data_IF_117445278468
#
_entry.id   IF_117445278468
#
_cell.length_a   1.000
_cell.length_b   1.000
_cell.length_c   1.000
_cell.angle_alpha   90.00
_cell.angle_beta   90.00
_cell.angle_gamma   90.00
#
_symmetry.space_group_name_H-M   'P 1'
#
loop_
_entity.id
_entity.type
_entity.pdbx_description
1 polymer ?
#
# COMPACT_ATOMS: atom_id res chain seq x y z
N UNK A 1 2.68 -65.94 -9.87
CA UNK A 1 3.55 -65.23 -9.05
C UNK A 1 2.94 -64.76 -7.80
N UNK A 2 3.02 -64.80 -6.67
CA UNK A 2 2.56 -63.83 -5.20
C UNK A 2 3.40 -63.66 -4.46
N UNK A 3 3.33 -62.54 -3.98
CA UNK A 3 4.24 -61.69 -2.42
C UNK A 3 3.37 -60.53 -2.11
N UNK A 4 2.22 -60.57 -1.16
CA UNK A 4 1.98 -60.40 -0.24
C UNK A 4 3.39 -59.70 0.88
N UNK A 5 3.23 -59.17 1.72
CA UNK A 5 3.53 -58.30 2.95
C UNK A 5 3.82 -57.19 2.74
N UNK A 6 3.54 -56.17 3.58
CA UNK A 6 3.27 -56.29 5.07
C UNK A 6 2.64 -54.66 5.52
N UNK A 7 1.73 -55.15 6.62
CA UNK A 7 0.91 -53.96 7.40
C UNK A 7 1.82 -53.60 8.73
N UNK A 8 1.91 -52.26 8.98
CA UNK A 8 2.36 -51.83 10.29
C UNK A 8 1.71 -51.34 11.20
N UNK A 9 0.70 -51.87 12.41
CA UNK A 9 0.28 -51.27 13.28
C UNK A 9 0.61 -51.44 14.47
N UNK A 10 0.92 -50.48 15.12
CA UNK A 10 1.49 -49.64 16.45
C UNK A 10 1.28 -48.59 16.85
N UNK A 11 0.39 -48.09 17.47
CA UNK A 11 -0.14 -48.50 18.78
C UNK A 11 0.28 -47.39 19.74
N UNK A 12 -0.41 -46.84 20.37
CA UNK A 12 0.16 -45.72 21.29
C UNK A 12 -0.94 -45.28 22.15
N UNK A 13 -1.72 -45.36 22.71
CA UNK A 13 -2.96 -45.42 23.06
C UNK A 13 -2.21 -44.23 24.77
N UNK A 14 -2.76 -42.88 25.56
CA UNK A 14 -3.09 -42.60 26.83
C UNK A 14 -1.97 -41.44 26.94
N UNK A 15 -2.68 -40.34 27.07
CA UNK A 15 -2.68 -39.34 28.40
C UNK A 15 -3.87 -38.34 28.19
N UNK A 16 -4.27 -38.97 29.05
CA UNK A 16 -5.67 -37.95 30.20
C UNK A 16 -4.58 -37.52 31.29
N UNK A 17 -4.71 -36.69 31.57
CA UNK A 17 -4.78 -36.05 32.82
C UNK A 17 -4.46 -34.06 32.65
N UNK A 18 -5.54 -33.13 32.56
CA UNK A 18 -5.81 -32.09 33.25
C UNK A 18 -6.04 -32.44 35.11
N UNK A 19 -5.95 -32.33 36.16
CA UNK A 19 -6.28 -30.55 36.05
C UNK A 19 -4.92 -30.02 36.52
N UNK A 20 -5.17 -28.27 36.80
CA UNK A 20 -4.88 -27.56 38.03
C UNK A 20 -4.70 -25.81 37.41
N UNK A 21 -5.74 -25.37 38.00
CA UNK A 21 -6.47 -23.97 37.75
C UNK A 21 -5.41 -23.61 39.27
N UNK A 22 -4.37 -22.06 38.78
CA UNK A 22 -3.52 -21.96 39.89
C UNK A 22 -4.69 -20.31 40.10
N UNK A 23 -5.27 -20.12 40.65
CA UNK A 23 -5.92 -19.26 40.84
C UNK A 23 -4.94 -17.52 41.79
N UNK A 24 -3.89 -17.33 41.59
CA UNK A 24 -3.58 -16.63 42.36
C UNK A 24 -4.22 -15.50 43.12
N UNK A 25 -4.38 -15.94 44.47
CA UNK A 25 -4.81 -15.01 45.21
C UNK A 25 -3.94 -14.21 45.81
N UNK A 26 -4.31 -12.73 45.35
CA UNK A 26 -3.79 -11.52 45.76
C UNK A 26 -5.30 -10.90 46.65
N UNK A 27 -4.63 -10.84 48.33
CA UNK A 27 -5.24 -10.42 49.31
C UNK A 27 -4.80 -8.70 49.49
N UNK A 28 -5.51 -7.77 49.71
CA UNK A 28 -5.32 -6.68 49.52
C UNK A 28 -4.49 -6.05 50.99
N UNK A 29 -2.89 -5.16 50.04
CA UNK A 29 -2.44 -4.41 51.32
C UNK A 29 -2.99 -3.39 50.94
N UNK A 30 -3.27 -2.33 52.27
CA UNK A 30 -3.74 -1.06 52.57
C UNK A 30 -2.74 -0.30 52.06
N UNK A 31 -3.27 1.09 51.49
CA UNK A 31 -2.32 1.90 51.10
C UNK A 31 -2.59 3.07 50.09
N UNK A 32 -2.88 4.03 50.64
CA UNK A 32 -3.29 5.48 50.27
C UNK A 32 -3.88 5.49 48.24
N UNK A 33 -5.36 6.00 48.51
CA UNK A 33 -6.04 5.88 47.22
C UNK A 33 -5.36 7.64 46.72
N UNK A 34 -5.22 7.23 45.28
CA UNK A 34 -5.46 8.70 43.95
C UNK A 34 -6.42 7.44 43.04
N UNK A 35 -7.03 8.34 42.15
CA UNK A 35 -8.21 8.05 41.11
C UNK A 35 -7.13 7.04 40.25
N UNK A 36 -7.58 6.20 40.06
CA UNK A 36 -7.11 5.26 39.03
C UNK A 36 -7.69 5.72 37.61
N UNK A 37 -7.42 5.77 36.26
CA UNK A 37 -7.46 6.43 34.91
C UNK A 37 -8.77 5.40 34.87
N UNK A 38 -10.05 5.77 34.56
CA UNK A 38 -11.20 5.00 33.37
C UNK A 38 -10.44 4.74 32.48
N UNK A 39 -9.97 3.80 31.76
CA UNK A 39 -10.07 3.70 30.44
C UNK A 39 -11.28 3.59 29.80
N UNK A 40 -11.92 4.05 29.14
CA UNK A 40 -12.97 3.80 28.70
C UNK A 40 -12.71 3.79 26.96
N UNK A 41 -13.03 2.40 26.80
CA UNK A 41 -13.48 2.04 24.73
C UNK A 41 -14.32 3.19 24.20
N UNK A 42 -13.57 4.27 23.47
CA UNK A 42 -14.78 4.88 22.78
C UNK A 42 -14.59 3.98 21.50
N UNK A 43 -15.93 3.20 20.98
CA UNK A 43 -16.20 3.22 19.73
C UNK A 43 -17.91 4.08 19.76
N UNK A 44 -17.53 5.30 18.71
CA UNK A 44 -18.52 6.14 18.54
C UNK A 44 -17.88 6.02 16.78
N UNK A 45 -19.10 5.42 15.90
CA UNK A 45 -19.26 5.62 14.69
C UNK A 45 -19.66 7.00 14.00
N UNK A 46 -19.91 8.19 14.08
CA UNK A 46 -20.60 9.04 13.93
C UNK A 46 -19.94 10.54 13.76
N UNK A 47 -18.50 10.28 13.80
CA UNK A 47 -17.34 11.52 13.40
C UNK A 47 -17.35 10.81 11.78
N UNK A 48 -17.98 11.44 10.85
CA UNK A 48 -17.88 11.40 9.31
C UNK A 48 -17.64 12.50 9.48
N UNK A 49 -16.93 13.54 9.11
CA UNK A 49 -16.50 14.79 9.23
C UNK A 49 -15.96 14.86 7.94
N UNK A 50 -17.50 15.74 7.17
CA UNK A 50 -17.54 16.03 5.76
C UNK A 50 -16.44 16.62 4.82
N UNK A 51 -15.23 16.58 4.28
CA UNK A 51 -14.17 17.33 3.89
C UNK A 51 -15.05 18.50 2.76
N UNK A 52 -15.27 19.29 3.32
CA UNK A 52 -15.99 20.36 1.82
C UNK A 52 -14.64 21.02 1.63
N UNK A 53 -14.16 20.74 -0.19
CA UNK A 53 -13.51 21.14 -1.00
C UNK A 53 -13.57 22.90 -1.33
N UNK A 54 -13.35 23.85 -0.81
CA UNK A 54 -13.74 25.04 -1.16
C UNK A 54 -12.45 25.23 -2.53
N UNK A 55 -12.95 25.28 -3.62
CA UNK A 55 -11.87 26.03 -4.95
C UNK A 55 -12.54 27.61 -4.51
N UNK A 56 -11.17 28.15 -4.47
CA UNK A 56 -11.02 29.45 -4.55
C UNK A 56 -9.91 29.95 -5.42
N UNK A 57 -10.83 30.76 -6.55
CA UNK A 57 -10.03 30.95 -8.15
C UNK A 57 -9.79 32.26 -7.75
N UNK A 58 -8.40 32.68 -7.73
CA UNK A 58 -7.67 33.85 -7.78
C UNK A 58 -7.36 34.51 -9.10
N UNK A 59 -7.85 35.22 -9.71
CA UNK A 59 -7.60 35.67 -10.69
C UNK A 59 -6.37 37.01 -10.69
N UNK A 60 -4.82 36.86 -10.32
CA UNK A 60 -4.21 37.73 -11.06
C UNK A 60 -3.55 38.65 -12.09
N UNK A 61 -4.10 39.62 -12.28
CA UNK A 61 -3.33 40.36 -13.37
C UNK A 61 -2.07 40.01 -13.35
N UNK A 62 -1.33 39.49 -14.39
CA UNK A 62 -0.01 39.58 -14.79
C UNK A 62 0.17 39.88 -16.19
N UNK A 63 1.38 40.10 -16.61
CA UNK A 63 1.96 40.14 -17.85
C UNK A 63 1.76 39.49 -18.91
N UNK A 64 1.53 38.26 -18.47
CA UNK A 64 0.93 36.79 -19.58
C UNK A 64 -0.68 36.51 -19.30
N UNK A 65 -1.12 37.03 -20.46
CA UNK A 65 -2.40 36.27 -20.60
C UNK A 65 -2.67 34.58 -20.90
N UNK A 66 -3.32 34.10 -19.78
CA UNK A 66 -3.55 33.22 -19.55
C UNK A 66 -2.63 32.06 -18.49
N UNK A 67 -2.24 32.83 -17.39
CA UNK A 67 -1.11 31.96 -16.52
C UNK A 67 -2.10 31.48 -15.44
N UNK A 68 -2.66 30.50 -15.41
CA UNK A 68 -3.89 30.08 -13.85
C UNK A 68 -2.63 29.17 -13.04
N UNK A 69 -3.01 29.60 -11.95
CA UNK A 69 -1.62 29.24 -10.70
C UNK A 69 -3.11 28.60 -10.19
N UNK A 70 -3.30 26.85 -9.91
CA UNK A 70 -3.64 26.40 -8.85
C UNK A 70 -3.34 26.07 -7.24
N UNK A 71 -3.58 26.46 -6.73
CA UNK A 71 -3.26 26.46 -5.14
C UNK A 71 -4.29 25.73 -4.45
N UNK A 72 -4.48 24.27 -4.15
CA UNK A 72 -4.85 23.29 -3.67
C UNK A 72 -4.67 23.63 -1.70
N UNK A 73 -5.80 24.58 -1.34
CA UNK A 73 -5.60 24.37 0.48
C UNK A 73 -6.54 23.77 1.26
N UNK A 74 -6.39 23.31 2.00
CA UNK A 74 -6.93 22.10 3.27
C UNK A 74 -7.23 22.98 4.64
N UNK A 75 -8.36 23.18 4.47
CA UNK A 75 -8.72 23.77 5.66
C UNK A 75 -9.41 22.86 6.68
N UNK A 76 -8.81 22.31 8.00
CA UNK A 76 -9.66 21.94 8.61
C UNK A 76 -10.40 22.75 9.81
N UNK A 77 -11.44 23.16 9.67
CA UNK A 77 -12.68 23.59 10.64
C UNK A 77 -12.92 22.97 11.71
N UNK A 78 -12.49 23.19 12.78
CA UNK A 78 -14.07 22.19 13.95
C UNK A 78 -15.11 23.88 13.67
N UNK A 79 -16.11 22.68 13.92
CA UNK A 79 -17.60 23.64 14.10
C UNK A 79 -17.78 23.87 15.05
N UNK A 80 -18.34 24.97 15.14
CA UNK A 80 -18.45 25.92 16.78
C UNK A 80 -20.04 25.88 17.28
N UNK A 81 -20.77 24.40 17.24
CA UNK A 81 -22.15 24.41 17.49
C UNK A 81 -22.50 24.26 18.76
N UNK A 82 -21.75 23.21 19.79
CA UNK A 82 -21.77 23.06 21.12
C UNK A 82 -20.95 23.92 22.27
N UNK A 83 -21.52 25.06 22.35
CA UNK A 83 -20.94 25.91 23.42
C UNK A 83 -22.42 26.25 24.25
N UNK A 84 -23.00 25.68 25.24
CA UNK A 84 -24.10 25.72 26.02
C UNK A 84 -24.00 26.38 27.24
N UNK A 85 -23.44 27.75 27.45
CA UNK A 85 -23.66 28.40 28.98
C UNK A 85 -24.03 29.34 28.82
N UNK A 86 -25.22 29.50 29.81
CA UNK A 86 -25.46 31.43 29.67
C UNK A 86 -24.94 31.96 31.10
N UNK A 87 -24.38 33.05 30.90
CA UNK A 87 -24.13 33.97 32.23
C UNK A 87 -22.87 35.68 31.73
N UNK A 88 -23.62 36.29 31.34
CA UNK A 88 -23.07 37.85 31.55
C UNK A 88 -21.73 38.42 30.88
N UNK A 89 -21.81 39.64 30.52
CA UNK A 89 -21.33 40.10 29.22
C UNK A 89 -20.20 41.28 29.15
N UNK A 90 -19.53 41.66 28.05
CA UNK A 90 -18.55 42.57 27.92
C UNK A 90 -17.24 42.56 28.12
N UNK A 91 -16.61 42.82 26.52
CA UNK A 91 -15.53 43.08 26.33
C UNK A 91 -14.15 43.80 26.85
N UNK A 92 -13.20 42.91 26.67
CA UNK A 92 -12.06 43.34 26.52
C UNK A 92 -11.10 42.38 25.22
N UNK A 93 -10.84 42.69 24.11
CA UNK A 93 -9.85 42.40 23.42
C UNK A 93 -8.43 42.09 24.09
N UNK A 94 -8.06 40.89 25.01
CA UNK A 94 -6.47 40.58 25.14
C UNK A 94 -5.86 39.66 24.01
N UNK A 95 -5.35 39.50 24.11
CA UNK A 95 -4.12 38.71 23.31
C UNK A 95 -3.26 38.13 24.25
N UNK A 96 -3.68 36.99 24.91
CA UNK A 96 -2.87 36.23 25.70
C UNK A 96 -2.96 34.68 25.09
N UNK A 97 -0.99 34.55 24.50
CA UNK A 97 -1.27 33.07 24.72
C UNK A 97 -1.49 32.16 25.60
N UNK A 98 -2.09 30.76 25.24
CA UNK A 98 -2.41 29.62 26.22
C UNK A 98 -1.26 28.63 25.41
N UNK A 99 -0.42 28.39 25.86
CA UNK A 99 0.53 26.84 25.58
C UNK A 99 -0.33 25.54 26.16
N UNK A 100 -0.27 24.60 24.99
CA UNK A 100 -1.14 23.27 25.40
C UNK A 100 0.49 22.34 24.97
N UNK A 101 1.27 21.76 25.74
CA UNK A 101 1.63 20.77 25.69
C UNK A 101 1.08 19.52 25.04
N UNK A 102 1.50 19.77 23.64
CA UNK A 102 1.15 18.45 22.76
C UNK A 102 2.95 17.74 21.65
N UNK A 103 2.91 16.46 22.19
CA UNK A 103 4.00 15.80 21.62
C UNK A 103 4.39 16.45 20.29
N UNK A 104 5.93 17.07 20.80
CA UNK A 104 6.72 17.61 19.30
C UNK A 104 6.82 16.77 18.44
N UNK A 105 6.02 16.64 17.12
CA UNK A 105 6.56 16.65 15.57
C UNK A 105 7.12 18.16 15.37
N UNK A 106 8.46 18.50 15.06
CA UNK A 106 9.42 19.70 15.09
C UNK A 106 8.37 20.47 13.69
N UNK A 107 7.92 21.45 13.87
CA UNK A 107 6.76 22.46 12.83
C UNK A 107 7.87 22.66 11.79
N UNK A 108 9.18 22.47 11.64
CA UNK A 108 10.20 22.44 10.89
C UNK A 108 10.10 22.24 9.93
N UNK A 109 9.87 20.71 10.27
CA UNK A 109 9.94 19.86 8.71
C UNK A 109 9.60 19.92 7.77
N UNK A 110 8.11 20.47 7.49
CA UNK A 110 7.28 20.65 6.62
C UNK A 110 7.94 22.02 5.94
N UNK A 111 8.15 23.14 6.77
CA UNK A 111 8.37 24.15 6.21
C UNK A 111 9.95 23.98 5.73
N UNK A 112 11.12 23.44 5.72
CA UNK A 112 12.25 23.21 5.22
C UNK A 112 11.89 22.28 4.32
N UNK A 113 10.98 21.43 4.09
CA UNK A 113 10.58 20.86 2.21
C UNK A 113 10.26 21.77 1.60
N UNK A 114 9.65 22.75 2.29
CA UNK A 114 8.60 23.86 1.17
C UNK A 114 9.97 24.32 0.52
N UNK A 115 10.58 25.02 1.61
CA UNK A 115 11.89 25.40 1.27
C UNK A 115 12.80 25.40 0.19
N UNK A 116 13.20 24.20 0.70
CA UNK A 116 14.28 23.11 -0.48
C UNK A 116 13.37 23.06 -1.71
N UNK A 117 12.19 22.70 -2.10
CA UNK A 117 11.15 22.55 -2.98
C UNK A 117 11.47 23.75 -4.06
N UNK A 118 11.25 25.17 -3.38
CA UNK A 118 11.25 26.76 -3.57
C UNK A 118 13.09 26.77 -4.58
N UNK A 119 14.27 26.37 -3.73
CA UNK A 119 15.00 26.22 -3.66
C UNK A 119 15.82 26.02 -5.05
N UNK A 120 14.75 24.58 -5.42
CA UNK A 120 15.34 23.69 -6.42
C UNK A 120 14.60 23.81 -7.87
N UNK A 121 13.55 24.83 -7.53
CA UNK A 121 12.33 25.50 -8.50
C UNK A 121 13.51 26.89 -9.03
N UNK A 122 13.83 27.48 -8.02
CA UNK A 122 14.67 28.44 -8.54
C UNK A 122 16.13 28.25 -8.97
N UNK A 123 17.14 27.59 -8.53
CA UNK A 123 18.08 26.73 -9.51
C UNK A 123 17.79 26.73 -10.74
N UNK A 124 16.76 25.82 -11.01
CA UNK A 124 16.39 25.60 -12.00
C UNK A 124 15.53 26.40 -13.69
N UNK A 125 15.49 27.75 -12.61
CA UNK A 125 14.74 28.69 -13.37
C UNK A 125 16.01 30.02 -13.89
N UNK A 126 16.60 29.77 -12.87
CA UNK A 126 17.93 31.11 -13.55
C UNK A 126 19.07 30.25 -14.45
N UNK A 127 18.77 30.55 -15.47
CA UNK A 127 20.07 30.42 -16.28
C UNK A 127 21.41 30.98 -15.86
N UNK A 128 22.48 29.95 -15.83
CA UNK A 128 23.71 30.12 -15.23
C UNK A 128 23.91 31.83 -15.69
N UNK A 129 24.15 32.65 -15.10
CA UNK A 129 24.38 33.94 -15.45
C UNK A 129 25.93 34.01 -16.38
N UNK A 130 25.88 34.33 -17.39
CA UNK A 130 26.72 33.92 -18.22
C UNK A 130 27.29 35.85 -18.27
N UNK A 131 28.54 35.38 -17.59
CA UNK A 131 29.44 37.06 -17.14
C UNK A 131 29.39 37.50 -19.10
N UNK A 132 28.71 38.58 -19.19
CA UNK A 132 29.25 39.03 -20.43
C UNK A 132 30.72 38.80 -21.16
N UNK A 133 30.66 38.35 -22.32
CA UNK A 133 31.22 38.43 -23.44
C UNK A 133 30.50 38.34 -24.96
N UNK A 134 30.24 40.26 -24.85
CA UNK A 134 29.69 40.75 -25.96
C UNK A 134 31.05 40.74 -26.94
N UNK A 135 30.94 39.99 -27.98
CA UNK A 135 31.77 40.34 -29.61
C UNK A 135 32.31 38.97 -30.23
N UNK A 136 31.79 37.78 -29.80
CA UNK A 136 32.25 36.86 -30.63
C UNK A 136 31.15 35.88 -31.55
N UNK A 137 31.47 36.23 -32.70
CA UNK A 137 30.46 34.94 -33.37
C UNK A 137 31.09 33.66 -33.03
N UNK A 138 29.97 32.57 -32.54
CA UNK A 138 30.53 31.23 -32.70
C UNK A 138 30.61 31.05 -34.47
N UNK A 139 31.67 30.68 -34.84
CA UNK A 139 32.19 29.92 -35.93
C UNK A 139 31.52 28.10 -35.49
N UNK A 140 30.94 27.78 -36.39
CA UNK A 140 30.30 26.66 -36.50
C UNK A 140 30.45 25.86 -36.08
N UNK A 141 29.67 25.36 -34.56
CA UNK A 141 29.35 24.07 -33.99
C UNK A 141 29.35 23.67 -34.56
N UNK A 142 29.77 22.50 -35.08
CA UNK A 142 29.40 21.00 -35.41
C UNK A 142 27.95 20.61 -34.77
N UNK A 143 27.45 20.27 -34.51
CA UNK A 143 26.78 19.44 -33.86
C UNK A 143 26.72 18.13 -34.30
N UNK A 144 28.31 17.48 -34.10
CA UNK A 144 28.42 16.19 -34.21
C UNK A 144 26.43 14.91 -34.12
N UNK A 145 26.65 14.62 -35.05
CA UNK A 145 25.15 13.96 -35.30
C UNK A 145 24.75 12.44 -34.38
N UNK A 146 24.46 12.60 -33.27
CA UNK A 146 24.06 11.71 -32.51
C UNK A 146 24.04 10.78 -33.08
N UNK A 147 24.94 9.73 -32.88
CA UNK A 147 24.96 8.44 -33.83
C UNK A 147 23.61 8.14 -33.98
N UNK A 148 22.68 7.54 -34.90
CA UNK A 148 21.40 6.85 -35.61
C UNK A 148 21.42 5.13 -35.08
N UNK A 149 21.84 5.29 -33.52
CA UNK A 149 21.81 4.11 -33.24
C UNK A 149 20.46 3.46 -33.23
N UNK A 150 20.08 2.21 -33.25
CA UNK A 150 18.97 1.66 -33.72
C UNK A 150 18.12 1.25 -32.45
N UNK A 151 17.31 1.98 -32.46
CA UNK A 151 16.40 1.64 -31.23
C UNK A 151 16.39 -0.06 -31.30
N UNK A 152 16.62 -0.38 -29.57
CA UNK A 152 16.16 -1.72 -29.18
C UNK A 152 15.10 -2.09 -29.60
N UNK A 153 15.10 -3.33 -30.37
CA UNK A 153 14.33 -3.73 -30.59
C UNK A 153 13.00 -4.00 -29.96
N UNK A 154 11.91 -3.82 -29.99
CA UNK A 154 10.65 -3.40 -29.40
C UNK A 154 10.43 -2.08 -28.75
N UNK A 155 11.34 -1.51 -28.21
CA UNK A 155 11.46 -0.07 -27.75
C UNK A 155 10.15 1.18 -28.19
N UNK A 156 10.10 0.89 -29.48
CA UNK A 156 9.37 1.72 -29.90
C UNK A 156 7.83 1.60 -29.50
N UNK A 157 7.88 0.55 -29.46
CA UNK A 157 6.34 -0.18 -29.20
C UNK A 157 5.86 0.03 -27.62
N UNK A 158 6.79 -0.14 -26.50
CA UNK A 158 6.67 0.39 -25.34
C UNK A 158 6.47 1.67 -25.53
N UNK A 159 6.88 2.48 -25.97
CA UNK A 159 6.55 3.72 -25.96
C UNK A 159 6.01 4.89 -26.76
N UNK A 160 4.86 3.85 -27.91
CA UNK A 160 4.24 4.66 -28.44
C UNK A 160 2.93 4.44 -27.53
N UNK A 161 2.20 5.54 -27.74
CA UNK A 161 0.68 5.68 -26.81
C UNK A 161 0.32 4.19 -27.05
N UNK A 162 0.64 4.00 -25.27
CA UNK A 162 0.36 2.54 -25.54
C UNK A 162 -1.49 2.60 -25.57
N UNK A 163 -1.64 1.72 -26.01
CA UNK A 163 -3.47 1.33 -25.77
C UNK A 163 -3.66 0.82 -24.51
N UNK A 164 -4.77 2.25 -24.14
CA UNK A 164 -4.77 2.51 -22.70
C UNK A 164 -5.86 1.16 -22.18
N UNK A 165 -6.25 0.31 -23.01
CA UNK A 165 -6.57 -0.66 -22.07
C UNK A 165 -5.58 -1.98 -21.90
N UNK A 166 -4.62 -2.20 -22.70
CA UNK A 166 -3.40 -2.82 -22.66
C UNK A 166 -2.65 -2.57 -21.64
N UNK A 167 -2.77 -1.03 -20.88
CA UNK A 167 -1.74 -0.53 -19.73
C UNK A 167 -2.88 -0.84 -18.64
N UNK A 168 -4.27 -0.77 -18.88
CA UNK A 168 -5.11 -1.27 -17.20
C UNK A 168 -5.07 -2.47 -17.10
N UNK A 169 -5.15 -3.22 -18.14
CA UNK A 169 -5.06 -4.84 -17.67
C UNK A 169 -3.54 -5.30 -17.50
N UNK A 170 -2.57 -4.77 -17.54
CA UNK A 170 -1.54 -4.88 -16.68
C UNK A 170 -0.47 -5.37 -17.62
N UNK A 171 -0.99 -5.44 -18.68
CA UNK A 171 -0.11 -6.70 -19.97
C UNK A 171 0.91 -5.32 -20.44
N UNK A 172 0.69 -4.73 -21.16
CA UNK A 172 1.94 -3.86 -21.13
C UNK A 172 2.87 -3.49 -19.98
N UNK A 173 2.26 -3.68 -18.82
CA UNK A 173 3.50 -3.49 -17.58
C UNK A 173 4.44 -4.31 -17.52
N UNK A 174 3.84 -5.47 -17.80
CA UNK A 174 4.09 -7.00 -17.63
C UNK A 174 5.04 -6.93 -18.85
N UNK A 175 4.92 -6.52 -20.32
CA UNK A 175 5.76 -6.46 -21.04
C UNK A 175 7.33 -5.30 -20.80
N UNK A 176 6.96 -4.39 -20.16
CA UNK A 176 7.97 -3.46 -19.78
C UNK A 176 8.79 -4.00 -18.82
N UNK A 177 7.84 -5.27 -17.82
CA UNK A 177 8.46 -5.59 -16.67
C UNK A 177 9.71 -6.67 -17.20
N UNK A 178 9.30 -7.53 -18.38
CA UNK A 178 10.17 -8.37 -19.06
C UNK A 178 11.21 -7.68 -19.70
N UNK A 179 11.29 -6.59 -20.39
CA UNK A 179 12.20 -5.48 -21.08
C UNK A 179 13.34 -5.55 -19.80
N UNK A 180 12.65 -5.09 -18.92
CA UNK A 180 13.52 -3.93 -17.78
C UNK A 180 14.58 -5.22 -17.78
N UNK A 181 13.99 -6.29 -17.30
CA UNK A 181 14.62 -7.64 -16.40
C UNK A 181 15.99 -8.10 -17.31
N UNK A 182 15.47 -8.01 -19.06
CA UNK A 182 16.38 -8.46 -20.00
C UNK A 182 17.30 -7.23 -20.11
N UNK A 183 17.12 -5.82 -20.28
CA UNK A 183 17.85 -5.03 -20.28
C UNK A 183 19.03 -4.35 -19.28
N UNK A 184 18.58 -4.78 -17.35
CA UNK A 184 19.20 -4.65 -16.09
C UNK A 184 20.47 -4.93 -16.14
N UNK A 185 21.13 -6.42 -17.16
CA UNK A 185 22.08 -6.87 -16.71
C UNK A 185 23.28 -6.19 -17.61
N UNK A 186 22.91 -5.59 -18.81
CA UNK A 186 23.89 -4.63 -19.85
C UNK A 186 23.48 -3.24 -19.12
N UNK A 187 22.80 -2.49 -18.75
CA UNK A 187 22.34 -1.28 -18.66
C UNK A 187 23.22 -0.52 -17.35
N UNK A 188 23.60 -1.37 -16.49
CA UNK A 188 24.54 -0.84 -15.05
C UNK A 188 23.06 -0.26 -14.20
N UNK A 189 23.65 -0.32 -12.98
CA UNK A 189 23.03 0.63 -12.44
C UNK A 189 22.79 1.84 -12.45
N UNK A 190 21.64 2.39 -13.11
CA UNK A 190 21.07 3.62 -13.61
C UNK A 190 20.37 4.35 -12.58
N UNK A 191 19.77 5.49 -11.98
CA UNK A 191 18.92 6.19 -11.28
C UNK A 191 17.42 5.50 -11.95
N UNK A 192 16.28 5.41 -11.26
CA UNK A 192 15.44 4.82 -11.70
C UNK A 192 14.32 5.84 -10.74
N UNK A 193 12.91 5.85 -11.62
CA UNK A 193 11.83 6.95 -11.22
C UNK A 193 11.34 6.11 -9.82
N UNK A 194 11.59 7.09 -8.50
CA UNK A 194 10.63 7.03 -7.33
C UNK A 194 8.51 6.82 -7.53
N UNK A 195 8.65 5.77 -6.83
CA UNK A 195 7.47 4.95 -6.58
C UNK A 195 6.76 5.60 -5.28
N UNK A 196 5.84 5.93 -5.25
CA UNK A 196 5.17 6.42 -3.83
C UNK A 196 4.54 5.59 -3.30
N UNK A 197 4.39 5.49 -2.15
CA UNK A 197 3.86 4.42 -1.32
C UNK A 197 2.46 4.66 -1.34
N UNK A 198 1.37 5.58 -2.08
CA UNK A 198 -0.19 5.85 -2.76
C UNK A 198 -0.35 5.01 -3.65
N UNK A 199 0.74 5.24 -4.68
CA UNK A 199 0.48 4.43 -5.86
C UNK A 199 0.46 2.41 -5.87
N UNK A 200 1.50 2.33 -5.15
CA UNK A 200 1.70 0.94 -4.46
C UNK A 200 0.27 0.56 -4.33
N UNK A 201 -0.03 1.30 -3.46
CA UNK A 201 -1.31 0.53 -2.19
C UNK A 201 -2.12 0.52 -4.03
N UNK A 202 -2.73 1.20 -4.95
CA UNK A 202 -3.28 0.76 -5.77
C UNK A 202 -3.30 -0.04 -6.59
N UNK A 203 -2.09 -0.72 -6.89
CA UNK A 203 -1.77 -1.65 -7.55
C UNK A 203 -1.74 -2.84 -7.23
N UNK A 204 -2.21 -3.84 -8.28
CA UNK A 204 -2.93 -4.98 -7.96
C UNK A 204 -2.01 -6.17 -8.62
N UNK A 205 -1.02 -6.92 -7.77
CA UNK A 205 -0.60 -7.97 -8.30
C UNK A 205 -1.01 -9.25 -8.71
N UNK A 206 -0.75 -10.09 -9.96
CA UNK A 206 -0.99 -11.15 -10.15
C UNK A 206 -0.20 -12.52 -10.26
N UNK A 207 0.19 -13.29 -11.39
CA UNK A 207 0.65 -14.28 -12.21
C UNK A 207 1.04 -15.62 -11.11
N UNK A 208 1.21 -15.38 -9.88
CA UNK A 208 0.89 -16.87 -8.95
C UNK A 208 0.49 -16.32 -7.62
N UNK A 209 0.50 -17.29 -6.71
CA UNK A 209 -0.26 -17.48 -5.52
C UNK A 209 0.50 -16.58 -4.12
N UNK A 210 1.59 -16.48 -4.41
CA UNK A 210 2.26 -15.05 -3.84
C UNK A 210 1.80 -13.65 -4.18
N UNK A 211 1.23 -13.07 -5.58
CA UNK A 211 0.89 -12.73 -5.24
C UNK A 211 -0.69 -12.01 -4.89
N UNK A 212 -1.75 -13.23 -4.80
CA UNK A 212 -3.08 -13.25 -3.73
C UNK A 212 -2.64 -13.05 -2.36
N UNK A 213 -1.67 -13.39 -1.97
CA UNK A 213 -1.22 -13.42 -0.22
C UNK A 213 -1.03 -11.91 -0.30
N UNK A 214 -0.07 -11.29 -1.23
CA UNK A 214 0.55 -9.99 -0.83
C UNK A 214 -0.38 -9.05 -0.92
N UNK A 215 -1.62 -9.46 -1.85
CA UNK A 215 -2.91 -8.48 -2.75
C UNK A 215 -4.21 -8.23 -1.08
N UNK A 216 -4.00 -9.75 -0.36
CA UNK A 216 -4.70 -9.63 0.53
C UNK A 216 -4.29 -9.16 2.13
N UNK A 217 -2.99 -9.49 2.24
CA UNK A 217 -2.45 -9.14 3.38
C UNK A 217 -1.60 -7.60 3.22
N UNK A 218 -2.26 -6.84 2.59
CA UNK A 218 -2.08 -5.37 2.41
C UNK A 218 -3.37 -5.10 2.67
N UNK A 219 -4.46 -5.33 2.57
CA UNK A 219 -5.94 -5.26 3.37
C UNK A 219 -6.07 -5.65 4.84
N UNK A 220 -5.29 -6.49 5.08
CA UNK A 220 -5.88 -7.46 6.36
C UNK A 220 -6.70 -6.00 7.39
N UNK A 221 -7.02 -5.38 7.54
CA UNK A 221 -7.69 -4.40 8.51
C UNK A 221 -8.84 -3.87 7.75
N UNK A 222 -8.72 -4.19 6.16
CA UNK A 222 -10.32 -3.69 5.55
C UNK A 222 -10.63 -5.24 4.54
N UNK A 223 -10.36 -5.96 5.08
CA UNK A 223 -11.06 -7.21 3.81
C UNK A 223 -12.54 -7.14 3.52
N UNK A 224 -12.50 -6.94 2.41
CA UNK A 224 -13.72 -6.64 1.75
C UNK A 224 -14.36 -8.27 1.77
N UNK A 225 -15.76 -8.52 2.80
CA UNK A 225 -16.29 -10.26 2.91
C UNK A 225 -17.35 -9.96 1.52
N UNK A 226 -17.24 -11.25 0.61
CA UNK A 226 -18.62 -10.85 0.30
C UNK A 226 -19.74 -10.83 0.83
N UNK A 227 -20.76 -10.77 0.21
CA UNK A 227 -22.23 -10.38 0.75
C UNK A 227 -22.58 -11.86 1.49
N UNK A 228 -22.76 -13.24 0.68
CA UNK A 228 -22.87 -14.15 1.60
C UNK A 228 -22.27 -14.43 3.20
N UNK A 229 -21.22 -13.78 3.80
CA UNK A 229 -20.91 -13.50 4.96
C UNK A 229 -21.45 -12.52 5.89
N UNK A 230 -22.46 -11.97 4.71
CA UNK A 230 -23.97 -11.33 6.12
C UNK A 230 -25.04 -12.21 6.49
N UNK A 231 -24.53 -13.45 5.95
CA UNK A 231 -25.66 -14.39 6.79
C UNK A 231 -25.38 -14.73 7.82
N UNK A 232 -26.42 -15.18 8.85
CA UNK A 232 -26.63 -15.14 10.40
C UNK A 232 -25.37 -16.15 10.73
N UNK A 233 -25.82 -17.22 10.05
CA UNK A 233 -24.65 -18.59 10.18
C UNK A 233 -22.99 -18.41 9.42
N UNK A 234 -22.93 -17.22 9.31
CA UNK A 234 -21.71 -17.38 9.10
C UNK A 234 -21.03 -15.72 9.37
N UNK A 235 -21.61 -14.97 10.04
CA UNK A 235 -21.84 -13.69 10.60
C UNK A 235 -20.45 -13.56 12.20
N UNK A 236 -20.03 -15.28 12.54
CA UNK A 236 -19.11 -15.42 13.52
C UNK A 236 -17.93 -15.97 12.78
N UNK A 237 -17.86 -16.69 12.17
CA UNK A 237 -17.06 -17.27 11.04
C UNK A 237 -16.45 -15.89 10.32
N UNK A 238 -16.67 -15.08 10.13
CA UNK A 238 -16.52 -13.81 9.61
C UNK A 238 -15.75 -13.11 10.32
N UNK A 239 -15.92 -13.01 11.35
CA UNK A 239 -15.35 -11.80 12.61
C UNK A 239 -14.04 -12.65 13.47
N UNK A 240 -14.11 -14.08 13.30
CA UNK A 240 -13.10 -15.04 13.70
C UNK A 240 -12.09 -15.23 12.61
N UNK A 241 -12.24 -15.42 11.31
CA UNK A 241 -11.24 -15.08 10.08
C UNK A 241 -10.84 -13.56 9.68
N UNK A 242 -11.89 -12.55 9.93
CA UNK A 242 -10.75 -11.17 9.53
C UNK A 242 -9.84 -11.13 11.50
N UNK A 243 -9.97 -11.29 12.18
CA UNK A 243 -9.44 -11.39 13.66
C UNK A 243 -8.14 -11.86 12.97
N UNK A 244 -8.11 -13.49 13.22
CA UNK A 244 -7.34 -14.24 12.40
C UNK A 244 -6.25 -14.12 11.36
N UNK A 245 -6.76 -13.95 10.35
CA UNK A 245 -6.31 -13.14 9.36
C UNK A 245 -5.30 -12.11 9.83
N UNK A 246 -6.04 -10.79 10.27
CA UNK A 246 -5.28 -10.11 10.36
C UNK A 246 -4.21 -9.88 11.55
N UNK A 247 -3.85 -11.09 12.29
CA UNK A 247 -3.07 -11.60 13.36
C UNK A 247 -1.51 -12.48 12.39
N UNK A 248 -1.86 -12.83 11.97
CA UNK A 248 -1.03 -12.87 10.28
C UNK A 248 -0.53 -12.47 9.56
N UNK A 249 -1.21 -11.45 9.04
CA UNK A 249 -1.04 -10.51 7.97
C UNK A 249 0.18 -9.33 8.17
N UNK A 250 -0.10 -9.28 9.70
CA UNK A 250 0.82 -8.23 10.68
C UNK A 250 1.94 -8.35 10.09
N UNK A 251 2.48 -10.01 10.61
CA UNK A 251 3.73 -10.52 10.27
C UNK A 251 4.31 -10.24 8.77
N UNK A 252 3.85 -10.40 7.99
CA UNK A 252 4.03 -10.37 6.70
C UNK A 252 4.09 -8.78 5.77
N UNK A 253 3.15 -7.91 6.66
CA UNK A 253 3.50 -6.27 6.33
C UNK A 253 4.38 -5.82 6.83
N UNK A 254 5.01 -6.65 8.44
CA UNK A 254 6.23 -6.43 8.76
C UNK A 254 7.65 -7.14 8.31
N UNK A 255 7.59 -7.86 7.27
CA UNK A 255 8.50 -8.53 6.28
C UNK A 255 8.80 -9.67 7.19
N UNK A 256 8.13 -10.23 8.26
CA UNK A 256 8.75 -11.17 9.14
C UNK A 256 7.76 -12.43 8.60
N UNK A 257 8.93 -13.98 9.17
CA UNK A 257 8.03 -14.68 9.08
C UNK A 257 6.35 -15.13 10.08
N UNK A 258 5.67 -15.54 9.73
CA UNK A 258 4.30 -15.60 9.93
C UNK A 258 4.70 -16.91 11.67
N UNK A 259 4.49 -16.48 12.59
CA UNK A 259 4.16 -17.42 13.70
C UNK A 259 3.67 -18.84 13.41
N UNK A 260 3.74 -19.88 13.66
CA UNK A 260 3.38 -21.57 13.16
C UNK A 260 2.06 -21.51 14.57
N UNK A 261 1.84 -21.05 14.99
CA UNK A 261 0.58 -20.77 16.32
C UNK A 261 -0.14 -19.71 15.83
N UNK A 262 -0.32 -18.88 15.23
CA UNK A 262 -1.13 -18.06 14.55
C UNK A 262 -1.80 -18.63 13.14
N UNK A 263 -0.92 -19.09 12.42
CA UNK A 263 -0.95 -19.46 11.48
C UNK A 263 -1.96 -20.96 11.38
N UNK A 264 -1.27 -21.78 12.38
CA UNK A 264 -2.60 -22.72 12.72
C UNK A 264 -3.67 -22.51 12.66
N UNK A 265 -3.56 -21.71 13.87
CA UNK A 265 -5.23 -20.86 14.02
C UNK A 265 -6.19 -20.17 12.90
N UNK A 266 -5.28 -19.68 12.10
CA UNK A 266 -5.92 -19.19 11.24
C UNK A 266 -6.37 -20.32 9.95
N UNK A 267 -5.56 -21.75 10.09
CA UNK A 267 -5.81 -22.59 8.99
C UNK A 267 -7.51 -22.88 9.27
N UNK A 268 -7.37 -23.15 10.97
CA UNK A 268 -8.64 -23.82 11.74
C UNK A 268 -9.86 -23.02 11.30
N UNK A 269 -9.90 -21.89 11.44
CA UNK A 269 -11.02 -20.99 11.11
C UNK A 269 -11.27 -21.15 9.60
N UNK A 270 -10.48 -21.03 8.80
CA UNK A 270 -10.56 -21.10 8.02
C UNK A 270 -11.46 -21.84 6.78
N UNK A 271 -10.90 -23.39 7.77
CA UNK A 271 -11.63 -24.54 7.51
C UNK A 271 -13.23 -24.73 7.90
N UNK A 272 -13.11 -23.88 9.37
CA UNK A 272 -14.41 -24.13 9.54
C UNK A 272 -15.48 -23.11 8.78
N UNK A 273 -15.39 -21.76 8.67
CA UNK A 273 -15.76 -21.32 7.85
C UNK A 273 -16.00 -22.00 6.21
N UNK A 274 -15.28 -22.83 5.54
CA UNK A 274 -15.48 -23.26 4.60
C UNK A 274 -16.38 -24.16 4.64
N UNK A 275 -17.03 -25.10 5.97
CA UNK A 275 -17.71 -26.02 6.65
C UNK A 275 -19.09 -25.70 6.68
N UNK A 276 -19.05 -24.43 7.09
CA UNK A 276 -20.07 -23.38 7.42
C UNK A 276 -20.73 -22.91 6.26
N UNK A 277 -20.04 -22.41 5.31
CA UNK A 277 -20.49 -22.08 3.47
C UNK A 277 -20.80 -23.48 3.46
N UNK A 278 -20.24 -24.11 2.85
CA UNK A 278 -21.01 -25.35 2.28
C UNK A 278 -22.29 -25.92 2.67
N UNK A 279 -22.72 -26.05 4.08
CA UNK A 279 -24.01 -25.84 4.10
C UNK A 279 -25.29 -25.08 4.14
N UNK A 280 -25.05 -23.89 4.07
CA UNK A 280 -25.39 -22.82 3.11
C UNK A 280 -25.47 -22.86 1.67
N UNK A 281 -24.96 -23.06 1.38
CA UNK A 281 -24.32 -22.53 -0.09
C UNK A 281 -25.37 -22.52 -0.68
N UNK A 282 -26.36 -23.70 -0.72
CA UNK A 282 -27.78 -23.79 -1.76
C UNK A 282 -28.48 -23.57 -1.74
N UNK A 283 -28.35 -22.36 -0.30
CA UNK A 283 -29.91 -21.36 -0.48
C UNK A 283 -29.34 -19.83 -0.83
N UNK A 284 -28.28 -20.01 -1.39
CA UNK A 284 -27.79 -18.39 -1.33
C UNK A 284 -27.94 -18.38 -2.75
N UNK A 285 -28.07 -16.72 -3.86
CA UNK A 285 -27.76 -16.65 -5.03
C UNK A 285 -26.73 -17.38 -5.58
N UNK A 286 -26.57 -17.89 -6.59
CA UNK A 286 -25.57 -17.77 -7.43
C UNK A 286 -24.13 -17.19 -7.41
N UNK A 287 -24.20 -15.84 -7.57
CA UNK A 287 -23.39 -14.77 -7.77
C UNK A 287 -22.64 -14.48 -6.41
N UNK A 288 -23.83 -14.70 -5.16
CA UNK A 288 -22.57 -14.63 -4.06
C UNK A 288 -22.21 -16.05 -3.38
N UNK A 289 -22.96 -17.17 -3.83
CA UNK A 289 -22.28 -18.45 -3.35
C UNK A 289 -20.63 -18.46 -4.48
N UNK A 290 -20.45 -17.42 -5.68
CA UNK A 290 -19.18 -17.67 -6.25
C UNK A 290 -18.50 -16.84 -5.89
N UNK A 291 -18.69 -16.07 -5.56
CA UNK A 291 -17.94 -14.70 -5.38
C UNK A 291 -17.76 -15.15 -3.45
N UNK A 292 -18.26 -15.98 -2.39
CA UNK A 292 -17.80 -16.44 -1.05
C UNK A 292 -16.70 -17.32 -1.55
N UNK A 293 -17.10 -18.50 -2.70
CA UNK A 293 -16.30 -19.33 -2.53
C UNK A 293 -14.79 -19.58 -3.32
N UNK A 294 -14.87 -18.46 -4.20
CA UNK A 294 -13.50 -17.09 -4.59
C UNK A 294 -12.44 -16.55 -3.53
N UNK A 295 -13.51 -16.00 -2.76
CA UNK A 295 -12.69 -15.35 -1.43
C UNK A 295 -12.49 -16.36 -0.54
N UNK A 296 -13.29 -17.41 -0.45
CA UNK A 296 -12.67 -18.95 0.75
C UNK A 296 -10.88 -19.56 -0.03
N UNK A 297 -11.28 -19.51 -1.45
CA UNK A 297 -10.00 -20.27 -1.64
C UNK A 297 -8.59 -19.04 -2.21
N UNK A 298 -9.18 -17.22 -2.08
CA UNK A 298 -7.88 -16.96 -2.04
C UNK A 298 -7.18 -16.80 -0.87
N UNK A 299 -8.10 -17.11 -0.18
CA UNK A 299 -7.75 -17.13 1.62
C UNK A 299 -6.68 -18.72 1.90
N UNK A 300 -7.28 -19.92 1.29
CA UNK A 300 -6.53 -20.62 0.92
C UNK A 300 -5.35 -20.63 0.58
N UNK A 301 -5.56 -20.15 -0.59
CA UNK A 301 -3.64 -19.70 -1.18
C UNK A 301 -2.93 -19.17 -0.89
N UNK A 302 -3.46 -18.21 0.14
CA UNK A 302 -2.17 -17.15 1.12
C UNK A 302 -2.06 -18.17 2.08
N UNK A 303 -2.69 -18.51 3.08
CA UNK A 303 -2.25 -19.62 3.69
C UNK A 303 -1.41 -20.65 3.44
N UNK A 304 -1.02 -21.12 2.08
CA UNK A 304 -0.49 -22.06 1.24
C UNK A 304 1.03 -21.35 1.50
N UNK A 305 1.00 -19.97 0.60
CA UNK A 305 2.23 -19.16 0.53
C UNK A 305 2.69 -18.89 2.14
N UNK A 306 2.09 -18.67 3.12
CA UNK A 306 2.46 -18.14 4.42
C UNK A 306 3.22 -19.63 5.21
N UNK A 307 2.96 -20.70 4.60
CA UNK A 307 3.41 -21.85 5.24
C UNK A 307 4.95 -22.33 4.24
N UNK A 308 5.28 -21.47 3.20
CA UNK A 308 6.46 -21.35 2.29
C UNK A 308 7.35 -21.00 3.08
N UNK A 309 8.79 -21.04 3.24
CA UNK A 309 9.57 -19.63 3.54
C UNK A 309 9.93 -18.70 2.56
N UNK A 310 9.36 -18.52 1.29
CA UNK A 310 9.09 -17.89 0.56
C UNK A 310 8.12 -16.42 0.80
N UNK A 311 7.49 -16.81 1.96
CA UNK A 311 6.50 -15.86 2.69
C UNK A 311 7.73 -14.70 3.36
N UNK A 312 8.74 -14.94 3.60
CA UNK A 312 9.44 -13.85 4.50
C UNK A 312 9.77 -13.04 3.08
N UNK A 313 9.96 -11.36 3.60
CA UNK A 313 10.35 -10.40 2.90
C UNK A 313 8.91 -10.31 1.55
N UNK A 314 8.04 -10.78 1.72
CA UNK A 314 7.28 -10.99 0.42
C UNK A 314 6.75 -9.40 0.44
N UNK A 315 6.17 -8.68 1.39
CA UNK A 315 6.20 -7.44 1.61
C UNK A 315 7.05 -6.63 2.02
N UNK A 316 8.15 -5.56 1.43
CA UNK A 316 8.38 -5.00 2.11
C UNK A 316 8.01 -3.99 2.75
N UNK A 317 8.77 -4.05 4.02
CA UNK A 317 8.16 -2.83 5.04
C UNK A 317 8.53 -1.39 4.79
N UNK A 318 9.20 -1.29 3.95
CA UNK A 318 9.61 -0.05 3.49
C UNK A 318 8.39 0.51 2.80
N UNK A 319 7.85 -0.30 1.47
CA UNK A 319 6.75 0.18 0.71
C UNK A 319 5.47 0.80 1.51
N UNK A 320 5.48 1.12 2.92
CA UNK A 320 4.05 1.84 3.41
C UNK A 320 4.44 3.07 3.80
N UNK A 321 6.04 3.14 4.16
CA UNK A 321 6.48 4.43 4.69
C UNK A 321 7.18 5.23 3.35
N UNK A 322 8.22 4.40 2.91
CA UNK A 322 9.06 5.41 2.03
C UNK A 322 8.76 5.02 0.56
N UNK A 323 7.54 4.09 0.24
CA UNK A 323 7.24 3.87 -1.33
C UNK A 323 8.61 3.11 -1.56
N UNK A 324 8.96 2.72 -3.62
CA UNK A 324 9.84 2.19 -3.64
C UNK A 324 10.69 2.90 -4.74
N UNK A 325 11.51 2.45 -5.57
CA UNK A 325 12.26 2.56 -7.01
C UNK A 325 11.77 2.17 -7.66
N UNK A 326 11.45 2.01 -9.21
CA UNK A 326 11.43 1.24 -10.08
C UNK A 326 12.31 -0.21 -10.37
N UNK A 327 13.75 0.12 -10.31
CA UNK A 327 14.36 -1.14 -10.31
C UNK A 327 14.05 -2.05 -8.86
N UNK A 328 13.93 -1.04 -7.70
CA UNK A 328 13.65 -2.18 -6.97
C UNK A 328 12.70 -2.99 -6.73
N UNK A 329 10.98 -2.19 -7.11
CA UNK A 329 9.89 -2.78 -7.41
C UNK A 329 10.07 -3.75 -8.81
N UNK A 330 10.57 -3.87 -9.49
CA UNK A 330 11.15 -5.03 -10.48
C UNK A 330 11.88 -6.14 -9.99
N UNK A 331 13.22 -6.20 -8.88
CA UNK A 331 13.65 -7.06 -8.28
C UNK A 331 12.81 -7.04 -7.95
N UNK A 332 12.02 -6.82 -6.85
CA UNK A 332 11.03 -7.75 -5.87
C UNK A 332 10.00 -8.45 -6.38
N UNK A 333 8.94 -7.60 -7.53
CA UNK A 333 8.53 -8.67 -8.71
C UNK A 333 9.02 -9.97 -9.34
N UNK A 334 10.45 -9.80 -9.45
CA UNK A 334 11.43 -11.12 -10.38
C UNK A 334 11.29 -11.74 -8.86
N UNK A 335 11.95 -11.53 -8.24
CA UNK A 335 11.82 -12.54 -6.58
C UNK A 335 10.82 -13.25 -6.57
N UNK A 336 9.87 -12.77 -6.75
CA UNK A 336 8.46 -13.51 -5.93
C UNK A 336 7.68 -13.88 -7.32
N UNK A 337 7.80 -13.50 -8.27
CA UNK A 337 7.43 -14.30 -10.23
C UNK A 337 5.80 -13.24 -9.76
N UNK A 338 5.80 -12.22 -9.44
CA UNK A 338 4.84 -11.38 -9.59
C UNK A 338 4.14 -10.46 -10.86
N UNK A 339 3.97 -10.52 -11.45
CA UNK A 339 3.08 -9.92 -11.98
C UNK A 339 1.65 -8.71 -12.06
N UNK A 340 1.93 -7.65 -13.01
CA UNK A 340 0.89 -6.91 -13.13
C UNK A 340 -0.51 -7.51 -13.02
N UNK A 341 -1.47 -7.34 -12.18
CA UNK A 341 -2.98 -7.56 -12.13
C UNK A 341 -3.72 -6.41 -13.52
N UNK A 342 -5.21 -6.48 -13.71
CA UNK A 342 -6.22 -5.83 -13.79
C UNK A 342 -6.01 -4.74 -12.97
N UNK A 343 -5.98 -3.29 -13.43
CA UNK A 343 -6.40 -2.16 -12.77
C UNK A 343 -7.91 -2.21 -12.34
N UNK A 344 -7.80 -1.65 -10.59
CA UNK A 344 -9.29 -1.89 -10.01
C UNK A 344 -9.85 -0.63 -10.37
N UNK A 345 -11.14 -0.34 -10.22
CA UNK A 345 -11.89 1.00 -10.93
C UNK A 345 -11.32 1.87 -10.13
N UNK A 346 -11.25 2.82 -10.47
CA UNK A 346 -10.55 4.47 -10.45
C UNK A 346 -9.00 4.05 -9.97
N UNK A 347 -8.70 3.13 -9.89
CA UNK A 347 -7.17 2.63 -9.83
C UNK A 347 -6.42 3.54 -11.26
N UNK A 348 -6.89 3.69 -12.40
CA UNK A 348 -6.51 3.89 -13.60
C UNK A 348 -5.40 4.96 -13.86
N UNK A 349 -5.15 5.86 -13.15
CA UNK A 349 -3.83 6.87 -13.71
C UNK A 349 -3.03 6.24 -12.74
N UNK A 350 -2.74 5.44 -11.84
CA UNK A 350 -1.85 5.00 -10.79
C UNK A 350 -1.48 4.05 -12.00
N UNK A 351 -1.64 2.95 -12.80
CA UNK A 351 -1.30 2.23 -13.65
C UNK A 351 -0.39 3.30 -14.92
N UNK A 352 -1.19 4.07 -15.07
CA UNK A 352 -0.60 5.19 -16.21
C UNK A 352 0.23 5.68 -16.03
N UNK A 353 0.75 6.17 -14.27
CA UNK A 353 1.54 6.90 -13.93
C UNK A 353 2.64 5.67 -13.95
N UNK A 354 2.40 4.55 -13.35
CA UNK A 354 3.57 3.25 -13.35
C UNK A 354 3.98 3.03 -14.53
N UNK A 355 3.33 2.90 -15.87
CA UNK A 355 3.68 2.47 -17.36
C UNK A 355 4.60 3.82 -17.16
N UNK A 356 4.50 4.94 -17.43
CA UNK A 356 5.16 6.17 -17.68
C UNK A 356 6.89 6.19 -17.16
N UNK A 357 6.29 5.44 -15.85
CA UNK A 357 7.75 5.22 -14.87
C UNK A 357 8.80 3.99 -15.07
N UNK A 358 7.97 2.67 -15.54
CA UNK A 358 8.80 1.82 -16.25
C UNK A 358 9.72 2.17 -17.90
N UNK A 359 8.93 2.76 -18.37
CA UNK A 359 9.18 3.24 -19.92
C UNK A 359 10.56 4.39 -19.62
N UNK A 360 10.01 5.35 -18.42
CA UNK A 360 11.70 5.75 -18.77
C UNK A 360 12.37 5.22 -18.11
N UNK A 361 12.47 4.25 -17.33
CA UNK A 361 13.47 3.33 -16.65
C UNK A 361 14.83 2.28 -17.57
N UNK A 362 13.51 1.78 -18.67
CA UNK A 362 13.66 0.79 -19.65
C UNK A 362 14.76 2.05 -20.61
N UNK A 363 14.31 3.32 -21.00
CA UNK A 363 15.18 4.22 -21.80
C UNK A 363 16.07 4.42 -21.19
N UNK A 364 16.00 4.42 -19.85
CA UNK A 364 17.65 4.80 -19.19
C UNK A 364 18.96 3.49 -18.94
N UNK A 365 18.12 2.54 -19.20
CA UNK A 365 19.11 1.18 -19.51
C UNK A 365 19.43 1.03 -20.79
N UNK A 366 18.89 1.10 -21.58
CA UNK A 366 19.13 0.76 -23.02
C UNK A 366 19.79 2.29 -23.83
N UNK A 367 20.39 3.75 -22.78
CA UNK A 367 21.48 4.47 -22.91
C UNK A 367 22.92 3.89 -23.32
N UNK A 368 23.51 4.46 -23.83
CA UNK A 368 25.25 3.91 -24.48
C UNK A 368 25.27 4.02 -22.33
N UNK A 369 26.55 3.52 -22.05
CA UNK A 369 27.18 4.20 -20.99
C UNK A 369 28.36 4.91 -21.51
N UNK A 370 28.00 6.54 -21.22
CA UNK A 370 28.98 7.38 -21.43
C UNK A 370 29.97 7.27 -20.62
#
# INVERSE_FOLDING_TARGET
MTRLTAVIILGGAGFLLSPASASAQFGPRAGLGGPAPIIVPSFNPFFYVPQYRYQSNMFLPGPFPNTTIWTTRYYYSTNPIWSVSPAYPAIYSQSLGSSYSSMGVRPNLALEAQRDLMRAQRSMSTPPASTNAVGSKPAGAVIESVPNSPMPEGFGTALAPADRAKVLSGESLNELLAAIVKAEPNGGLRASAFVPNMLLNEVRFGGSDAADALNLARRAGNLEFPAAFDNAALKDDRLALARDFAAVAERLQAGKAVDANKRAQFEVTLQKAETAFASIKKDLPADDATAAKRFLNQMATALKVMKTDTATGLIDPKWSSEGTTVADLVKHMTRYKLQFADAPAGNEESYLTLHRNFAGYLFLLTQPKK
#
